data_IF_160678768083
#
_entry.id   IF_160678768083
#
_cell.length_a   1.000
_cell.length_b   1.000
_cell.length_c   1.000
_cell.angle_alpha   90.00
_cell.angle_beta   90.00
_cell.angle_gamma   90.00
#
_symmetry.space_group_name_H-M   'P 1'
#
loop_
_entity.id
_entity.type
_entity.pdbx_description
1 polymer ?
#
# COMPACT_ATOMS: atom_id res chain seq x y z
N UNK A 1 21.94 11.43 13.88
CA UNK A 1 20.69 11.86 13.80
C UNK A 1 20.33 10.58 13.49
N UNK A 2 19.09 10.43 13.56
CA UNK A 2 18.16 8.96 13.72
C UNK A 2 17.81 8.80 12.20
N UNK A 3 18.85 7.37 11.96
CA UNK A 3 17.98 6.83 10.21
C UNK A 3 16.42 6.49 10.11
N UNK A 4 15.58 7.60 9.83
CA UNK A 4 14.00 7.48 9.56
C UNK A 4 14.02 6.03 8.55
N UNK A 5 12.80 5.11 8.90
CA UNK A 5 12.79 4.18 7.70
C UNK A 5 11.48 4.15 7.43
N UNK A 6 11.25 3.88 6.02
CA UNK A 6 10.11 3.70 5.65
C UNK A 6 9.55 2.18 4.91
N UNK A 7 8.92 1.17 5.22
CA UNK A 7 8.15 0.21 4.73
C UNK A 7 7.48 0.58 3.63
N UNK A 8 7.41 0.02 2.56
CA UNK A 8 6.69 0.02 1.48
C UNK A 8 6.42 -1.98 1.20
N UNK A 9 5.20 -2.33 1.13
CA UNK A 9 5.25 -3.57 1.16
C UNK A 9 4.36 -3.87 -0.38
N UNK A 10 4.97 -4.62 -1.09
CA UNK A 10 4.71 -5.23 -2.52
C UNK A 10 5.56 -3.37 -3.46
N UNK A 11 6.89 -3.63 -2.96
CA UNK A 11 7.58 -2.28 -3.66
C UNK A 11 8.48 -2.02 -4.86
N UNK A 12 8.05 -3.20 -5.54
CA UNK A 12 8.90 -3.47 -6.48
C UNK A 12 8.74 -3.07 -7.50
N UNK A 13 7.16 -2.79 -8.22
CA UNK A 13 6.48 -2.46 -9.25
C UNK A 13 5.34 -1.53 -9.21
N UNK A 14 4.59 -0.59 -9.80
CA UNK A 14 3.38 -0.04 -9.67
C UNK A 14 3.85 1.41 -9.22
N UNK A 15 2.43 1.41 -8.06
CA UNK A 15 2.36 2.79 -7.08
C UNK A 15 3.60 2.26 -6.01
N UNK A 16 3.65 0.94 -5.30
CA UNK A 16 4.61 0.92 -4.48
C UNK A 16 6.26 0.91 -5.16
N UNK A 17 6.27 0.98 -6.40
CA UNK A 17 7.71 1.37 -7.10
C UNK A 17 7.84 2.87 -6.45
N UNK A 18 6.55 3.63 -7.27
CA UNK A 18 6.55 5.02 -7.55
C UNK A 18 6.76 5.57 -5.77
N UNK A 19 6.32 4.55 -5.14
CA UNK A 19 6.21 5.27 -3.51
C UNK A 19 7.68 5.42 -3.42
N UNK A 20 8.30 4.49 -3.36
CA UNK A 20 9.49 4.02 -2.69
C UNK A 20 10.27 4.98 -3.27
N UNK A 21 10.54 5.09 -4.48
CA UNK A 21 10.97 6.25 -5.22
C UNK A 21 11.32 7.57 -4.46
N UNK A 22 10.36 7.67 -4.47
CA UNK A 22 9.59 9.02 -3.82
C UNK A 22 10.46 9.57 -2.53
N UNK A 23 10.01 8.39 -1.55
CA UNK A 23 10.35 8.08 0.02
C UNK A 23 12.08 8.28 -0.03
N UNK A 24 12.65 7.32 -0.90
CA UNK A 24 13.95 7.84 -0.71
C UNK A 24 14.58 9.17 -1.31
N UNK A 25 14.11 9.66 -2.30
CA UNK A 25 14.24 11.06 -2.51
C UNK A 25 14.01 12.27 -1.34
N UNK A 26 12.86 11.59 -0.65
CA UNK A 26 12.69 12.61 0.55
C UNK A 26 13.62 12.02 1.95
N UNK A 27 14.63 11.02 1.67
CA UNK A 27 15.71 11.17 3.16
C UNK A 27 14.98 9.74 3.70
N UNK A 28 14.03 8.88 3.03
CA UNK A 28 13.66 7.82 4.59
C UNK A 28 15.02 6.86 3.48
N UNK A 29 15.34 5.81 4.88
CA UNK A 29 15.72 4.68 4.67
C UNK A 29 14.92 3.45 3.96
N UNK A 30 15.00 3.45 2.65
CA UNK A 30 13.22 2.22 2.18
C UNK A 30 13.76 1.20 2.25
N UNK A 31 12.91 0.14 2.90
CA UNK A 31 12.77 -0.91 2.89
C UNK A 31 11.37 -1.29 1.65
N UNK A 32 12.31 -1.78 0.67
CA UNK A 32 11.14 -2.46 -0.51
C UNK A 32 11.17 -3.63 -0.40
N UNK A 33 9.79 -4.14 -0.10
CA UNK A 33 9.81 -5.58 0.02
C UNK A 33 8.77 -6.03 -0.88
N UNK A 34 9.39 -7.13 -0.94
CA UNK A 34 8.85 -7.97 -2.39
C UNK A 34 8.58 -9.28 -1.87
N UNK A 35 8.07 -10.11 -3.00
CA UNK A 35 7.37 -11.51 -2.65
C UNK A 35 7.94 -12.67 -4.04
N UNK A 36 8.38 -12.30 -4.93
CA UNK A 36 8.72 -13.12 -6.44
C UNK A 36 9.97 -12.30 -6.59
N UNK A 37 9.98 -11.15 -7.46
CA UNK A 37 10.63 -10.69 -8.53
C UNK A 37 11.69 -9.92 -7.45
N UNK A 38 12.80 -10.58 -7.39
CA UNK A 38 13.72 -9.75 -6.59
C UNK A 38 14.57 -8.77 -7.67
N UNK A 39 14.72 -9.28 -9.29
CA UNK A 39 15.49 -8.19 -9.99
C UNK A 39 14.37 -7.08 -9.77
N UNK A 40 13.09 -7.07 -9.91
CA UNK A 40 12.51 -5.49 -10.01
C UNK A 40 12.70 -4.98 -8.52
N UNK A 41 12.42 -5.36 -7.56
CA UNK A 41 13.25 -5.13 -6.35
C UNK A 41 14.62 -4.34 -5.98
N UNK A 42 15.32 -4.99 -6.57
CA UNK A 42 16.96 -4.55 -7.08
C UNK A 42 17.06 -3.43 -7.61
N UNK A 43 16.68 -3.31 -8.47
CA UNK A 43 15.50 -2.27 -9.94
C UNK A 43 15.38 -0.92 -8.89
N UNK A 44 14.74 -1.26 -8.03
CA UNK A 44 14.30 0.13 -6.94
C UNK A 44 15.28 0.96 -6.40
N UNK A 45 16.15 -0.14 -5.56
CA UNK A 45 16.98 0.18 -4.69
C UNK A 45 18.51 0.59 -5.12
N UNK A 46 18.63 0.02 -6.53
CA UNK A 46 19.70 1.01 -7.40
C UNK A 46 19.24 2.43 -7.88
N UNK A 47 18.08 2.34 -8.28
CA UNK A 47 17.46 3.60 -8.37
C UNK A 47 17.12 4.45 -6.99
N UNK A 48 17.32 4.31 -6.10
CA UNK A 48 17.04 4.76 -5.27
C UNK A 48 18.83 5.39 -4.71
N UNK A 49 19.11 4.51 -4.74
CA UNK A 49 21.03 4.49 -4.41
C UNK A 49 21.89 5.68 -5.41
N UNK A 50 21.16 5.98 -6.83
CA UNK A 50 21.81 6.50 -8.28
C UNK A 50 21.36 7.94 -7.44
N UNK A 51 19.81 8.01 -7.12
CA UNK A 51 19.22 9.42 -6.74
C UNK A 51 20.22 10.12 -5.18
N UNK A 52 21.05 9.31 -4.55
CA UNK A 52 21.85 9.48 -3.20
C UNK A 52 20.97 9.41 -1.85
N UNK A 53 19.84 8.20 -2.31
CA UNK A 53 18.75 7.97 -1.57
C UNK A 53 19.79 6.49 -0.41
N UNK A 54 18.90 6.18 0.13
CA UNK A 54 19.36 4.45 0.71
C UNK A 54 18.29 3.76 1.00
N UNK A 55 18.21 2.49 0.16
CA UNK A 55 17.37 1.25 0.16
C UNK A 55 18.26 0.11 0.37
N UNK A 56 17.17 -0.85 0.94
CA UNK A 56 17.29 -2.43 0.62
C UNK A 56 16.08 -3.18 0.27
N UNK A 57 16.32 -4.41 -0.16
CA UNK A 57 15.04 -4.95 -1.00
C UNK A 57 14.82 -6.42 0.23
N UNK A 58 14.15 -6.54 0.70
CA UNK A 58 13.30 -7.39 1.40
C UNK A 58 12.45 -8.40 1.06
N UNK A 59 12.87 -9.70 1.09
CA UNK A 59 11.38 -10.39 0.57
C UNK A 59 10.85 -11.49 1.88
N UNK A 60 9.97 -10.97 1.33
CA UNK A 60 8.48 -11.34 2.60
C UNK A 60 7.50 -11.37 1.73
N UNK A 61 6.60 -12.48 1.79
CA UNK A 61 4.99 -12.43 1.58
C UNK A 61 4.30 -12.31 2.60
N UNK A 62 3.29 -10.91 2.76
CA UNK A 62 2.47 -10.45 3.42
C UNK A 62 1.31 -11.29 4.02
N UNK A 63 1.13 -12.83 2.52
CA UNK A 63 0.17 -13.88 3.38
C UNK A 63 0.50 -14.51 4.41
N UNK A 64 1.90 -14.01 5.05
CA UNK A 64 2.29 -15.19 5.81
C UNK A 64 3.12 -14.35 7.36
N UNK A 65 2.55 -14.51 8.29
CA UNK A 65 2.65 -13.63 9.70
C UNK A 65 4.02 -13.76 9.85
N UNK A 66 4.94 -14.93 9.36
CA UNK A 66 6.21 -15.38 9.89
C UNK A 66 7.56 -14.24 8.95
N UNK A 67 7.21 -14.41 7.64
CA UNK A 67 7.56 -13.55 6.33
C UNK A 67 7.48 -11.73 7.06
N UNK A 68 6.01 -11.41 7.84
CA UNK A 68 6.14 -10.11 8.46
C UNK A 68 7.01 -9.71 8.90
N UNK A 69 6.51 -10.73 10.52
CA UNK A 69 7.56 -10.50 11.32
C UNK A 69 9.41 -10.52 11.18
N UNK A 70 9.63 -10.84 9.90
CA UNK A 70 11.17 -11.36 9.86
C UNK A 70 11.59 -9.67 9.13
N UNK A 71 10.15 -9.53 7.84
CA UNK A 71 10.25 -8.27 7.65
C UNK A 71 10.49 -6.89 8.39
N UNK A 72 9.89 -6.77 9.67
CA UNK A 72 9.96 -5.35 10.39
C UNK A 72 11.35 -5.67 11.46
N UNK A 73 11.78 -7.10 12.18
CA UNK A 73 12.94 -7.29 12.85
C UNK A 73 14.30 -6.45 11.83
N UNK A 74 14.02 -7.38 10.44
CA UNK A 74 15.23 -6.69 9.59
C UNK A 74 15.01 -5.16 9.36
N UNK A 75 13.64 -4.45 9.28
CA UNK A 75 13.70 -3.19 9.38
C UNK A 75 14.12 -2.34 10.87
N UNK A 76 13.98 -3.12 11.73
CA UNK A 76 14.45 -2.55 12.98
C UNK A 76 16.41 -2.24 13.27
N UNK A 77 16.63 -3.44 12.69
CA UNK A 77 18.22 -2.93 12.49
C UNK A 77 18.74 -1.58 11.09
N UNK A 78 17.73 -1.04 10.55
CA UNK A 78 18.02 0.21 10.13
C UNK A 78 18.20 1.35 10.42
N UNK A 79 17.19 1.62 11.57
CA UNK A 79 17.05 2.56 12.14
C UNK A 79 15.50 2.49 12.89
N UNK A 80 14.81 4.08 12.92
CA UNK A 80 13.58 4.03 13.28
C UNK A 80 12.63 4.05 12.14
N UNK A 81 11.40 3.47 12.17
CA UNK A 81 10.51 3.30 11.52
C UNK A 81 8.57 4.51 11.74
N UNK A 82 9.24 5.40 10.55
CA UNK A 82 8.30 6.46 10.77
C UNK A 82 7.17 6.10 9.55
N UNK A 83 7.15 5.17 8.34
CA UNK A 83 6.45 5.38 7.52
C UNK A 83 6.25 3.27 7.32
N UNK A 84 4.60 3.59 7.20
CA UNK A 84 4.68 1.78 6.58
C UNK A 84 3.15 2.67 5.37
N UNK A 85 3.45 1.89 4.41
CA UNK A 85 2.95 2.17 3.09
C UNK A 85 2.39 0.46 2.85
N UNK A 86 1.06 0.44 2.95
CA UNK A 86 0.82 -0.97 3.12
C UNK A 86 0.20 -1.64 1.88
N UNK A 87 1.10 -1.73 0.74
CA UNK A 87 0.47 -1.28 -0.73
C UNK A 87 0.65 -2.73 -1.63
N UNK A 88 1.35 -3.77 -0.57
CA UNK A 88 1.11 -5.18 -1.07
C UNK A 88 -0.68 -5.33 -1.53
N UNK A 89 -0.93 -6.14 -2.58
CA UNK A 89 -2.21 -6.26 -3.09
C UNK A 89 -2.70 -7.28 -4.11
N UNK A 90 -3.74 -7.74 -4.53
CA UNK A 90 -3.26 -8.25 -5.63
C UNK A 90 -4.86 -8.35 -5.93
N UNK A 91 -5.40 -8.67 -7.68
CA UNK A 91 -6.54 -8.77 -8.33
C UNK A 91 -6.00 -10.46 -8.52
N UNK A 92 -7.73 -10.91 -9.30
CA UNK A 92 -7.31 -11.92 -9.76
C UNK A 92 -8.58 -11.70 -11.34
N UNK A 93 -8.86 -13.04 -11.97
CA UNK A 93 -9.61 -12.72 -13.12
C UNK A 93 -10.92 -12.58 -12.64
N UNK A 94 -11.40 -11.94 -13.69
CA UNK A 94 -13.00 -11.25 -13.67
C UNK A 94 -13.50 -12.67 -13.35
N UNK A 95 -14.69 -12.36 -12.67
CA UNK A 95 -15.71 -13.48 -12.11
C UNK A 95 -16.72 -13.35 -11.64
N UNK A 96 -17.83 -13.80 -11.68
CA UNK A 96 -18.74 -13.87 -10.19
C UNK A 96 -18.55 -14.35 -9.37
N UNK A 97 -19.15 -14.24 -7.85
CA UNK A 97 -18.87 -14.39 -6.96
C UNK A 97 -19.60 -16.11 -6.96
N UNK A 98 -20.75 -16.56 -7.53
CA UNK A 98 -20.88 -17.99 -7.83
C UNK A 98 -19.55 -19.04 -7.87
N UNK A 99 -18.75 -18.51 -8.93
CA UNK A 99 -17.65 -19.15 -10.02
C UNK A 99 -16.78 -19.19 -9.13
N UNK A 100 -16.48 -18.72 -7.66
CA UNK A 100 -15.08 -18.59 -7.70
C UNK A 100 -14.68 -19.42 -6.64
N UNK A 101 -13.86 -19.81 -6.70
CA UNK A 101 -13.40 -20.67 -5.22
C UNK A 101 -13.03 -20.95 -3.81
N UNK A 102 -13.24 -20.93 -3.19
CA UNK A 102 -12.97 -20.65 -1.64
C UNK A 102 -11.67 -20.48 -1.54
N UNK A 103 -10.64 -20.93 -2.61
CA UNK A 103 -9.29 -20.74 -2.69
C UNK A 103 -8.77 -19.42 -2.73
N UNK A 104 -9.22 -18.94 -4.20
CA UNK A 104 -9.20 -17.65 -4.37
C UNK A 104 -9.38 -16.63 -3.57
N UNK A 105 -10.84 -16.85 -3.26
CA UNK A 105 -11.66 -15.95 -2.03
C UNK A 105 -10.41 -16.13 -0.64
N UNK A 106 -10.09 -16.99 -0.11
CA UNK A 106 -9.11 -16.33 1.11
C UNK A 106 -7.36 -16.01 0.64
N UNK A 107 -7.28 -16.32 -0.21
CA UNK A 107 -5.54 -15.45 -0.89
C UNK A 107 -6.12 -14.21 -1.04
N UNK A 108 -7.28 -13.60 -1.58
CA UNK A 108 -7.51 -11.93 -1.67
C UNK A 108 -7.11 -11.86 -0.34
N UNK A 109 -8.11 -11.93 0.71
CA UNK A 109 -8.19 -11.73 1.95
C UNK A 109 -6.62 -11.85 2.99
N UNK A 110 -6.05 -13.12 2.41
CA UNK A 110 -4.64 -13.28 3.19
C UNK A 110 -3.70 -12.40 2.80
N UNK A 111 -3.30 -11.59 1.26
CA UNK A 111 -3.12 -10.87 0.56
C UNK A 111 -3.48 -9.45 1.27
N UNK A 112 -4.69 -9.26 1.02
CA UNK A 112 -4.90 -7.34 0.69
C UNK A 112 -5.65 -7.34 2.52
N UNK A 113 -6.33 -8.24 2.86
CA UNK A 113 -6.60 -7.72 4.36
C UNK A 113 -6.18 -7.75 5.66
N UNK A 114 -5.74 -9.13 5.79
CA UNK A 114 -4.63 -9.77 7.04
C UNK A 114 -3.58 -9.65 6.76
N UNK A 115 -2.49 -9.09 5.73
CA UNK A 115 -1.36 -9.04 6.16
C UNK A 115 -0.94 -7.71 5.82
N UNK A 116 -2.39 -6.46 5.72
CA UNK A 116 -2.32 -4.98 5.54
C UNK A 116 -2.43 -4.79 7.71
N UNK A 117 -3.08 -5.79 7.85
CA UNK A 117 -3.55 -5.78 9.29
C UNK A 117 -2.64 -6.07 10.26
N UNK A 118 -2.10 -7.01 9.80
CA UNK A 118 -0.44 -7.54 10.56
C UNK A 118 0.33 -6.35 10.25
N UNK A 119 0.89 -6.27 9.05
CA UNK A 119 1.83 -4.86 9.13
C UNK A 119 1.14 -3.80 10.03
N UNK A 120 0.35 -3.39 9.90
CA UNK A 120 -0.42 -2.20 10.65
C UNK A 120 -0.35 -2.37 12.05
N UNK A 121 -0.35 -3.41 12.62
CA UNK A 121 0.27 -4.13 14.03
C UNK A 121 1.49 -4.01 14.39
N UNK A 122 2.05 -4.43 13.36
CA UNK A 122 3.71 -4.41 14.36
C UNK A 122 4.04 -2.81 13.59
N UNK A 123 3.85 -2.00 12.83
CA UNK A 123 4.04 -0.64 12.57
C UNK A 123 3.81 -0.04 14.21
N UNK A 124 2.68 -0.36 14.70
CA UNK A 124 2.14 0.40 15.64
C UNK A 124 2.98 0.39 17.21
N UNK A 125 3.51 -1.09 17.41
CA UNK A 125 3.96 -1.30 18.16
C UNK A 125 5.82 -0.49 18.38
N UNK A 126 6.05 0.13 17.27
CA UNK A 126 7.33 0.80 16.51
C UNK A 126 7.09 2.06 17.01
N UNK A 127 5.94 2.25 16.09
CA UNK A 127 5.62 4.09 16.02
C UNK A 127 5.27 4.88 17.12
N UNK A 128 4.24 3.45 18.15
CA UNK A 128 3.30 4.30 18.83
C UNK A 128 4.29 4.77 20.25
N UNK A 129 3.90 6.05 20.87
CA UNK A 129 4.65 6.25 21.89
C UNK A 129 3.98 5.91 23.19
N UNK A 130 3.26 5.20 23.22
CA UNK A 130 2.43 3.93 24.12
C UNK A 130 3.80 2.66 24.48
N UNK A 131 4.48 2.80 23.10
CA UNK A 131 5.02 1.65 23.29
C UNK A 131 6.87 2.56 23.07
N UNK A 132 7.36 3.58 23.32
CA UNK A 132 8.54 4.23 23.70
C UNK A 132 8.88 4.61 21.78
N UNK A 133 8.13 4.61 20.98
CA UNK A 133 7.73 5.22 19.91
C UNK A 133 7.70 6.76 19.95
N UNK A 134 8.27 7.11 18.97
CA UNK A 134 8.11 8.72 18.48
C UNK A 134 6.93 9.02 17.31
N UNK A 135 6.11 8.18 17.24
CA UNK A 135 5.15 8.61 16.04
C UNK A 135 5.07 8.01 14.82
N UNK A 136 4.33 8.44 13.74
CA UNK A 136 4.53 8.06 12.50
C UNK A 136 3.54 8.01 11.24
N UNK A 137 3.53 7.93 10.49
CA UNK A 137 2.22 7.69 9.58
C UNK A 137 2.25 5.84 8.96
N UNK A 138 1.08 5.72 8.70
CA UNK A 138 0.72 4.79 8.09
C UNK A 138 -0.46 4.50 6.67
N UNK A 139 -0.29 4.41 5.79
CA UNK A 139 -0.91 4.43 4.51
C UNK A 139 -1.56 3.22 3.81
N UNK A 140 -2.35 3.06 4.04
CA UNK A 140 -3.41 1.70 3.62
C UNK A 140 -3.60 2.21 2.09
N UNK A 141 -3.11 1.08 1.27
CA UNK A 141 -3.81 0.84 -0.33
C UNK A 141 -4.96 0.25 0.04
N UNK A 142 -6.01 0.97 -0.43
CA UNK A 142 -7.49 0.86 -0.46
C UNK A 142 -8.04 0.64 -1.91
N UNK A 143 -9.23 1.11 -2.33
CA UNK A 143 -9.48 0.97 -4.07
C UNK A 143 -10.78 1.52 -4.06
N UNK A 144 -11.10 2.57 -5.40
CA UNK A 144 -12.26 2.59 -5.60
C UNK A 144 -13.49 1.78 -5.22
N UNK A 145 -12.74 0.30 -5.71
CA UNK A 145 -13.43 -1.27 -5.66
C UNK A 145 -14.18 -1.03 -4.02
N UNK A 146 -14.01 -0.31 -3.20
CA UNK A 146 -14.67 -0.90 -1.98
C UNK A 146 -15.26 0.09 -1.70
N UNK A 147 -15.42 1.36 -2.93
CA UNK A 147 -17.07 2.08 -2.66
C UNK A 147 -17.90 1.32 -3.37
N UNK A 148 -17.36 0.88 -4.61
CA UNK A 148 -18.32 0.49 -5.84
C UNK A 148 -18.31 -1.02 -5.98
N UNK A 149 -17.96 -1.68 -5.17
CA UNK A 149 -18.68 -2.43 -4.87
C UNK A 149 -17.58 -4.31 -5.89
N UNK A 150 -17.36 -3.71 -7.44
CA UNK A 150 -16.43 -4.09 -8.29
C UNK A 150 -17.42 -5.55 -9.03
N UNK A 151 -19.28 -5.14 -9.24
CA UNK A 151 -20.00 -5.98 -9.46
C UNK A 151 -19.49 -6.55 -10.66
N UNK A 152 -19.60 -7.92 -10.94
CA UNK A 152 -19.34 -8.65 -11.95
C UNK A 152 -17.48 -8.53 -12.27
N UNK A 153 -16.73 -8.24 -11.79
CA UNK A 153 -15.40 -7.61 -11.62
C UNK A 153 -14.30 -8.83 -10.60
N UNK A 154 -15.24 -8.51 -9.42
CA UNK A 154 -14.42 -9.27 -8.19
C UNK A 154 -14.72 -8.56 -7.27
N UNK A 155 -15.91 -9.21 -6.28
CA UNK A 155 -16.86 -8.66 -5.42
C UNK A 155 -16.06 -8.75 -4.24
N UNK A 156 -15.37 -10.36 -4.15
CA UNK A 156 -14.01 -10.14 -3.17
C UNK A 156 -12.88 -9.43 -2.95
N UNK A 157 -12.81 -9.06 -4.01
CA UNK A 157 -11.59 -8.08 -3.98
C UNK A 157 -12.29 -6.36 -3.43
N UNK A 158 -13.46 -6.10 -3.91
CA UNK A 158 -13.97 -4.78 -3.51
C UNK A 158 -14.20 -4.98 -1.84
N UNK A 159 -14.76 -6.11 -0.99
CA UNK A 159 -15.00 -6.30 0.08
C UNK A 159 -13.97 -6.73 0.73
N UNK A 160 -12.67 -7.07 0.67
CA UNK A 160 -11.11 -6.90 1.00
C UNK A 160 -10.79 -5.09 0.92
N UNK A 161 -11.31 -4.66 0.25
CA UNK A 161 -10.95 -3.20 0.12
C UNK A 161 -11.81 -2.32 1.02
N UNK A 162 -12.95 -2.80 1.19
CA UNK A 162 -13.70 -2.17 2.30
C UNK A 162 -13.48 -2.55 3.26
N UNK A 163 -12.76 -3.61 3.96
CA UNK A 163 -12.09 -4.30 4.77
C UNK A 163 -10.91 -2.86 5.34
N UNK A 164 -10.01 -3.05 4.53
CA UNK A 164 -9.03 -1.84 4.61
C UNK A 164 -9.69 -0.23 5.02
N UNK A 165 -10.71 -0.11 4.19
CA UNK A 165 -11.49 1.37 4.54
C UNK A 165 -11.76 0.96 6.02
N UNK A 166 -12.68 0.75 7.02
CA UNK A 166 -12.55 0.00 7.94
C UNK A 166 -12.01 0.20 9.19
N UNK A 167 -10.67 -0.70 8.81
CA UNK A 167 -9.50 -0.97 9.75
C UNK A 167 -8.70 0.38 9.22
N UNK A 168 -8.63 1.38 8.55
CA UNK A 168 -8.14 2.77 8.15
C UNK A 168 -8.59 3.69 9.09
N UNK A 169 -9.89 3.58 9.59
CA UNK A 169 -11.28 4.62 10.31
C UNK A 169 -10.56 4.10 11.83
N UNK A 170 -11.03 2.80 11.97
CA UNK A 170 -10.80 2.30 13.41
C UNK A 170 -9.26 2.40 14.26
N UNK A 171 -8.53 2.24 13.51
CA UNK A 171 -6.81 1.95 14.00
C UNK A 171 -6.59 3.70 13.77
N UNK A 172 -7.10 4.81 12.75
CA UNK A 172 -6.49 6.15 13.02
C UNK A 172 -7.40 6.85 13.98
N UNK A 173 -8.57 5.72 14.69
CA UNK A 173 -8.71 6.52 15.77
C UNK A 173 -8.36 6.06 17.56
N UNK A 174 -8.10 5.34 17.51
CA UNK A 174 -6.95 3.98 18.05
C UNK A 174 -5.71 5.08 18.48
N UNK A 175 -5.07 4.76 17.78
CA UNK A 175 -3.68 5.49 17.75
C UNK A 175 -3.48 6.94 17.60
N UNK A 176 -4.35 7.48 17.58
CA UNK A 176 -4.30 9.21 17.24
C UNK A 176 -3.63 9.68 18.26
N UNK A 177 -3.98 9.36 19.87
CA UNK A 177 -2.96 10.47 20.79
C UNK A 177 -1.67 9.53 21.11
N UNK A 178 -1.38 8.49 20.27
CA UNK A 178 -0.06 7.85 20.51
C UNK A 178 0.84 8.73 19.15
N UNK A 179 0.36 9.05 18.30
CA UNK A 179 1.32 10.49 17.55
C UNK A 179 1.36 9.65 16.57
N UNK A 180 0.56 8.53 16.06
CA UNK A 180 0.76 8.00 15.18
C UNK A 180 -0.72 8.07 13.69
N UNK A 181 -0.62 8.10 12.68
CA UNK A 181 -1.53 8.69 11.45
C UNK A 181 -1.78 7.51 10.98
N UNK A 182 -3.20 7.13 10.61
CA UNK A 182 -3.35 6.32 9.94
C UNK A 182 -4.11 6.71 8.54
N UNK A 183 -4.20 6.83 7.55
CA UNK A 183 -5.08 7.26 6.24
C UNK A 183 -4.81 6.05 4.99
N UNK A 184 -5.95 6.35 4.16
CA UNK A 184 -6.04 5.54 2.94
C UNK A 184 -6.10 6.13 2.02
N UNK A 185 -5.57 5.68 0.90
CA UNK A 185 -5.97 5.79 -0.77
C UNK A 185 -6.96 4.79 -1.58
N UNK A 186 -7.90 5.59 -2.04
CA UNK A 186 -8.75 4.56 -2.81
C UNK A 186 -8.43 5.37 -4.17
N UNK A 187 -7.33 4.26 -5.05
CA UNK A 187 -6.83 4.39 -6.19
C UNK A 187 -8.23 3.41 -6.88
N UNK A 188 -8.61 4.80 -8.16
CA UNK A 188 -8.92 4.80 -9.38
C UNK A 188 -8.30 3.46 -10.26
N UNK A 189 -8.64 4.02 -11.81
CA UNK A 189 -8.36 3.00 -12.67
C UNK A 189 -6.38 3.96 -13.06
N UNK A 190 -5.26 3.39 -13.03
CA UNK A 190 -3.72 3.47 -12.68
C UNK A 190 -3.27 2.66 -13.33
N UNK A 191 -3.04 3.45 -14.42
CA UNK A 191 -2.05 2.85 -15.53
C UNK A 191 -0.84 1.72 -14.55
N UNK A 192 -0.66 0.42 -14.47
CA UNK A 192 0.07 -0.60 -13.87
C UNK A 192 0.14 -1.67 -13.91
N UNK A 193 0.81 -2.46 -14.10
CA UNK A 193 0.79 -4.33 -14.35
C UNK A 193 -0.66 -5.16 -13.25
N UNK A 194 -1.19 -4.35 -12.12
CA UNK A 194 -1.77 -4.95 -11.47
C UNK A 194 -3.33 -5.27 -12.45
N UNK A 195 -3.53 -4.62 -13.42
CA UNK A 195 -4.77 -5.21 -14.01
C UNK A 195 -4.45 -6.40 -15.42
N UNK A 196 -2.81 -6.41 -15.43
CA UNK A 196 -2.65 -7.52 -16.30
C UNK A 196 -3.22 -9.06 -15.38
N UNK A 197 -3.03 -9.05 -14.35
CA UNK A 197 -4.05 -10.19 -13.55
C UNK A 197 -5.50 -10.48 -14.00
N UNK A 198 -6.38 -9.12 -14.28
CA UNK A 198 -7.75 -9.31 -14.89
C UNK A 198 -8.00 -10.60 -15.72
N UNK A 199 -7.01 -10.66 -16.75
CA UNK A 199 -7.41 -11.16 -17.76
C UNK A 199 -7.74 -10.53 -19.10
N UNK A 200 -8.00 -9.55 -19.43
CA UNK A 200 -8.57 -8.69 -20.06
C UNK A 200 -7.05 -7.67 -20.72
N UNK A 201 -7.02 -8.22 -21.60
CA UNK A 201 -5.91 -6.79 -22.63
C UNK A 201 -5.97 -5.32 -22.57
N UNK A 202 -5.66 -4.63 -22.19
CA UNK A 202 -5.55 -3.25 -22.44
C UNK A 202 -6.83 -2.40 -21.16
N UNK A 203 -7.51 -2.93 -20.71
CA UNK A 203 -8.49 -3.26 -19.55
C UNK A 203 -8.18 -1.68 -18.90
N UNK A 204 -7.20 -0.95 -18.94
CA UNK A 204 -6.98 0.51 -18.84
C UNK A 204 -7.35 1.34 -19.40
N UNK A 205 -6.89 1.41 -20.85
CA UNK A 205 -7.82 2.16 -22.04
C UNK A 205 -9.24 1.81 -21.87
N UNK A 206 -9.79 0.60 -22.31
CA UNK A 206 -11.06 0.09 -22.37
C UNK A 206 -12.18 1.05 -20.76
N UNK A 207 -11.56 1.16 -20.01
CA UNK A 207 -12.50 1.96 -18.69
C UNK A 207 -12.54 3.53 -18.81
N UNK A 208 -11.38 4.37 -19.77
CA UNK A 208 -11.02 5.58 -19.83
C UNK A 208 -12.15 6.70 -20.06
N UNK A 209 -13.28 6.23 -21.10
CA UNK A 209 -14.48 7.09 -20.50
C UNK A 209 -15.62 6.83 -19.65
N UNK A 210 -15.26 5.71 -18.41
CA UNK A 210 -15.84 5.55 -17.38
C UNK A 210 -15.17 6.59 -16.60
N UNK A 211 -14.39 7.15 -16.44
CA UNK A 211 -13.52 7.89 -15.57
C UNK A 211 -13.67 9.66 -16.18
N UNK A 212 -14.45 10.45 -14.72
CA UNK A 212 -14.60 11.94 -15.24
C UNK A 212 -13.62 12.61 -15.45
N UNK A 213 -12.46 11.94 -15.48
CA UNK A 213 -11.28 12.80 -16.47
C UNK A 213 -10.79 12.69 -17.49
N UNK A 214 -11.56 11.67 -18.08
CA UNK A 214 -11.50 10.62 -19.18
C UNK A 214 -9.81 10.41 -19.49
N UNK A 215 -9.23 10.37 -18.36
CA UNK A 215 -7.89 9.12 -18.49
C UNK A 215 -7.73 8.37 -16.99
N UNK A 216 -6.94 7.46 -17.25
CA UNK A 216 -6.36 6.93 -16.20
C UNK A 216 -5.63 7.88 -15.12
N UNK A 217 -4.91 7.34 -13.87
CA UNK A 217 -4.05 7.70 -13.04
C UNK A 217 -2.60 7.01 -13.57
N UNK A 218 -2.07 7.91 -12.80
CA UNK A 218 -0.21 7.26 -12.84
C UNK A 218 0.10 6.89 -11.64
N UNK A 219 1.16 5.88 -11.66
CA UNK A 219 1.43 5.32 -10.68
C UNK A 219 2.18 6.75 -9.66
N UNK A 220 2.63 7.58 -10.08
CA UNK A 220 3.33 8.83 -9.43
C UNK A 220 2.36 9.53 -8.93
N UNK A 221 0.89 9.90 -9.42
CA UNK A 221 0.09 10.62 -9.06
C UNK A 221 -0.76 9.87 -7.81
N UNK A 222 -0.38 8.81 -7.04
CA UNK A 222 -0.98 8.00 -6.64
C UNK A 222 0.15 8.26 -5.33
N UNK A 223 1.26 8.05 -5.68
CA UNK A 223 2.74 8.12 -4.94
C UNK A 223 2.53 9.72 -4.52
N UNK A 224 2.60 10.95 -4.78
CA UNK A 224 2.44 12.11 -4.22
C UNK A 224 1.57 11.91 -3.63
N UNK A 225 0.03 11.87 -3.80
CA UNK A 225 -0.54 11.75 -2.55
C UNK A 225 -0.31 11.00 -1.27
N UNK A 226 0.47 9.79 -1.46
CA UNK A 226 1.06 8.75 -0.47
C UNK A 226 1.97 10.35 0.31
N UNK A 227 3.28 10.60 -0.54
CA UNK A 227 3.93 11.72 0.59
C UNK A 227 3.52 12.20 1.10
N UNK A 228 2.01 13.38 0.09
CA UNK A 228 1.70 14.37 1.51
C UNK A 228 1.33 13.64 2.68
N UNK A 229 0.77 12.68 2.92
CA UNK A 229 -0.08 11.96 4.31
C UNK A 229 0.86 11.40 4.95
N UNK A 230 2.32 11.18 3.93
CA UNK A 230 3.53 10.80 5.14
C UNK A 230 4.24 11.83 6.14
N UNK A 231 3.59 13.40 5.29
CA UNK A 231 5.04 14.68 5.56
C UNK A 231 3.69 14.89 6.46
N UNK A 232 4.50 16.29 7.18
CA UNK A 232 3.70 17.05 8.66
C UNK A 232 2.67 18.01 7.47
N UNK A 233 2.30 17.97 6.12
CA UNK A 233 1.97 19.04 5.84
C UNK A 233 -0.02 18.49 5.97
N UNK A 234 0.17 16.89 6.40
CA UNK A 234 -1.09 16.21 6.77
C UNK A 234 -1.02 16.26 8.02
N UNK A 235 -1.00 16.69 8.87
CA UNK A 235 -0.49 16.29 10.72
C UNK A 235 -1.80 16.42 11.18
N UNK A 236 -2.87 17.09 10.55
CA UNK A 236 -4.48 16.58 11.16
C UNK A 236 -5.11 15.99 10.52
N UNK A 237 -4.86 15.29 9.60
CA UNK A 237 -5.20 14.26 8.64
C UNK A 237 -5.02 12.84 9.18
N UNK A 238 -5.98 12.02 10.11
CA UNK A 238 -5.76 10.69 10.27
C UNK A 238 -7.17 9.94 10.55
N UNK A 239 -7.68 8.43 10.13
CA UNK A 239 -8.54 8.18 9.73
C UNK A 239 -9.45 8.23 8.42
N UNK A 240 -8.89 8.99 7.48
CA UNK A 240 -8.94 9.51 6.35
C UNK A 240 -9.25 8.67 5.14
N UNK A 241 -10.28 8.57 4.45
CA UNK A 241 -9.96 7.76 2.97
C UNK A 241 -10.08 8.66 1.86
N UNK A 242 -8.89 8.62 1.16
CA UNK A 242 -8.86 9.67 0.13
C UNK A 242 -8.92 9.01 -1.31
N UNK A 243 -9.60 9.54 -1.94
CA UNK A 243 -10.09 9.08 -3.63
C UNK A 243 -8.86 9.75 -4.57
N UNK A 244 -8.36 8.72 -4.98
CA UNK A 244 -7.11 9.10 -5.80
C UNK A 244 -7.74 8.42 -6.97
N UNK A 245 -8.47 8.79 -7.90
CA UNK A 245 -9.32 8.03 -9.02
C UNK A 245 -10.07 8.80 -10.10
N UNK A 246 -9.59 10.11 -10.14
CA UNK A 246 -10.19 10.84 -11.43
C UNK A 246 -11.69 11.13 -11.57
N UNK A 247 -12.29 11.16 -9.99
CA UNK A 247 -14.04 11.23 -9.78
C UNK A 247 -14.46 10.20 -9.80
N UNK A 248 -13.84 9.16 -10.04
CA UNK A 248 -14.78 7.64 -9.74
C UNK A 248 -15.40 7.15 -8.92
N UNK A 249 -15.10 7.65 -8.25
CA UNK A 249 -15.52 7.68 -6.44
C UNK A 249 -15.70 8.99 -5.46
#
# INVERSE_FOLDING_TARGET
>A
MTNNIAIVTGGSRGIGRAAALKLGAAGYTVVVNYTSNAAAADEVVTSIAAAGGKAVAIKGDVAKDADILALFVAADKLGTLKVLVNNAGVMDQQNRLDEMTTERIRRIFDINTFGSIICAREAVKRMSTKHGGTGGSIVNMSSAAAYHGAPGLGVEYGASKGAIDVLTIGLGREVAAEGVRVNALRPGIIDTEIHDSSGIKGRVKLMRDAIPMKREGTADEVADAIMWLCSDQSSYVTGSIIPVAGGRC
#
